data_IF_801506894949
#
_entry.id   IF_801506894949
#
_cell.length_a   1.000
_cell.length_b   1.000
_cell.length_c   1.000
_cell.angle_alpha   90.00
_cell.angle_beta   90.00
_cell.angle_gamma   90.00
#
_symmetry.space_group_name_H-M   'P 1'
#
loop_
_entity.id
_entity.type
_entity.pdbx_description
1 polymer ?
#
# COMPACT_ATOMS: atom_id res chain seq x y z
N UNK A 1 2.66 18.39 -3.97
CA UNK A 1 2.48 19.39 -2.74
C UNK A 1 3.03 18.65 -1.92
N UNK A 2 3.87 18.99 -0.90
CA UNK A 2 4.64 18.59 0.47
C UNK A 2 3.67 18.39 1.60
N UNK A 3 3.56 17.64 2.29
CA UNK A 3 3.04 17.62 3.55
C UNK A 3 3.62 16.37 4.38
N UNK A 4 4.44 17.26 5.77
CA UNK A 4 4.99 15.89 6.84
C UNK A 4 4.07 16.03 7.72
N UNK A 5 3.46 14.70 8.09
CA UNK A 5 2.44 14.62 9.47
C UNK A 5 3.30 14.10 10.62
N UNK A 6 3.86 15.21 11.55
CA UNK A 6 4.67 15.03 12.55
C UNK A 6 3.55 15.23 13.57
N UNK A 7 2.24 14.88 13.80
CA UNK A 7 1.31 14.62 14.64
C UNK A 7 0.88 13.33 15.30
N UNK A 8 0.09 12.74 16.17
CA UNK A 8 -0.37 11.66 16.34
C UNK A 8 -0.99 11.08 15.55
N UNK A 9 -2.19 12.07 14.98
CA UNK A 9 -3.07 12.15 13.99
C UNK A 9 -2.89 12.78 12.91
N UNK A 10 -3.16 12.82 11.70
CA UNK A 10 -3.03 13.72 10.35
C UNK A 10 -4.30 12.79 9.72
N UNK A 11 -5.30 13.49 9.06
CA UNK A 11 -6.23 13.36 8.22
C UNK A 11 -6.36 14.05 7.06
N UNK A 12 -6.07 13.83 6.19
CA UNK A 12 -5.93 14.76 4.07
C UNK A 12 -6.55 14.24 3.64
N UNK A 13 -7.09 15.45 2.54
CA UNK A 13 -7.43 14.57 1.55
C UNK A 13 -7.02 15.63 0.78
N UNK A 14 -5.93 15.37 -0.41
CA UNK A 14 -5.00 16.24 -1.24
C UNK A 14 -5.38 15.79 -2.86
N UNK A 15 -4.95 16.43 -3.58
CA UNK A 15 -5.41 16.71 -5.07
C UNK A 15 -4.07 15.65 -5.73
N UNK A 16 -3.88 15.83 -6.66
CA UNK A 16 -3.04 15.53 -7.88
C UNK A 16 -1.54 15.47 -7.36
N UNK A 17 -0.72 14.85 -7.90
CA UNK A 17 0.83 14.83 -7.49
C UNK A 17 1.05 15.45 -6.22
N UNK A 18 0.83 15.04 -5.25
CA UNK A 18 0.73 14.74 -3.84
C UNK A 18 2.14 14.37 -2.91
N UNK A 19 2.69 14.63 -2.53
CA UNK A 19 4.01 13.74 -1.44
C UNK A 19 3.55 14.02 -0.42
N UNK A 20 3.38 12.84 0.56
CA UNK A 20 2.95 13.14 2.57
C UNK A 20 3.53 11.91 2.96
N UNK A 21 4.31 12.70 3.52
CA UNK A 21 5.14 11.89 4.71
C UNK A 21 4.24 11.33 6.12
N UNK A 22 4.25 10.08 6.19
CA UNK A 22 3.50 9.74 7.58
C UNK A 22 4.70 9.53 8.58
N UNK A 23 5.29 10.62 9.72
CA UNK A 23 6.46 10.46 10.47
C UNK A 23 6.25 9.49 11.36
N UNK A 24 6.79 8.82 11.91
CA UNK A 24 7.02 7.47 12.39
C UNK A 24 5.74 7.75 14.10
N UNK A 25 5.41 6.95 14.58
CA UNK A 25 4.44 6.44 15.14
C UNK A 25 3.22 8.04 15.38
N UNK A 26 2.87 7.88 13.90
CA UNK A 26 1.53 8.64 13.55
C UNK A 26 0.65 7.75 13.13
N UNK A 27 -0.34 7.98 13.41
CA UNK A 27 -2.06 7.63 12.63
C UNK A 27 -2.24 8.54 11.35
N UNK A 28 -2.10 7.69 10.30
CA UNK A 28 -2.04 8.98 9.27
C UNK A 28 -3.78 8.33 8.00
N UNK A 29 -4.45 9.33 7.90
CA UNK A 29 -5.56 8.71 7.27
C UNK A 29 -5.59 9.73 5.68
N UNK A 30 -5.55 9.01 4.80
CA UNK A 30 -4.78 9.61 3.70
C UNK A 30 -5.51 9.42 2.51
N UNK A 31 -6.83 10.44 1.72
CA UNK A 31 -6.89 10.25 0.82
C UNK A 31 -6.19 11.52 -0.86
N UNK A 32 -5.84 10.47 -1.01
CA UNK A 32 -4.87 11.64 -2.26
C UNK A 32 -5.70 11.59 -4.29
N UNK A 33 -5.45 12.01 -4.75
CA UNK A 33 -5.77 11.84 -6.17
C UNK A 33 -4.28 11.13 -6.69
N UNK A 34 -4.63 11.58 -8.00
CA UNK A 34 -3.94 10.44 -9.02
C UNK A 34 -2.36 11.12 -8.89
N UNK A 35 -1.00 9.81 -9.00
CA UNK A 35 -0.06 10.26 -8.99
C UNK A 35 0.42 10.67 -7.36
N UNK A 36 0.11 10.53 -6.57
CA UNK A 36 0.09 10.66 -5.00
C UNK A 36 1.47 9.45 -4.33
N UNK A 37 2.47 10.39 -4.06
CA UNK A 37 3.66 9.88 -3.12
C UNK A 37 3.25 10.03 -1.89
N UNK A 38 3.31 8.90 -1.48
CA UNK A 38 2.84 8.57 0.57
C UNK A 38 4.16 7.60 1.05
N UNK A 39 4.85 8.18 1.56
CA UNK A 39 5.88 7.30 2.91
C UNK A 39 5.41 7.00 3.97
N UNK A 40 4.86 5.83 4.35
CA UNK A 40 4.78 5.38 6.23
C UNK A 40 5.45 5.24 6.05
N UNK A 41 6.18 5.86 7.56
CA UNK A 41 7.65 5.67 8.02
C UNK A 41 7.47 4.58 9.10
N UNK A 42 8.35 3.93 9.96
CA UNK A 42 8.22 3.03 10.81
C UNK A 42 7.53 2.97 12.16
N UNK A 43 6.19 1.39 12.31
CA UNK A 43 5.74 2.10 13.48
C UNK A 43 4.31 2.53 13.34
N UNK A 44 4.32 3.10 12.30
CA UNK A 44 2.75 4.04 11.60
C UNK A 44 1.56 3.23 11.34
N UNK A 45 0.63 3.75 11.55
CA UNK A 45 -1.00 3.22 11.24
C UNK A 45 -1.35 3.64 10.13
N UNK A 46 -1.62 3.62 8.82
CA UNK A 46 -1.20 4.56 7.66
C UNK A 46 -2.77 3.97 6.81
N UNK A 47 -3.74 4.47 6.67
CA UNK A 47 -5.15 4.27 5.84
C UNK A 47 -4.97 5.33 4.92
N UNK A 48 -4.57 4.55 3.48
CA UNK A 48 -4.46 5.25 2.35
C UNK A 48 -5.41 4.92 1.11
N UNK A 49 -5.98 6.27 0.39
CA UNK A 49 -6.57 5.89 -0.49
C UNK A 49 -6.03 6.34 -1.81
N UNK A 50 -5.56 6.18 -2.77
CA UNK A 50 -5.08 6.52 -3.71
C UNK A 50 -4.94 6.51 -5.44
N UNK A 51 -5.24 7.64 -5.86
CA UNK A 51 -5.45 7.55 -7.55
C UNK A 51 -4.97 6.88 -8.59
N UNK A 52 -4.73 6.28 -9.07
CA UNK A 52 -4.36 5.72 -10.59
C UNK A 52 -2.16 6.46 -10.22
N UNK A 53 -1.68 5.84 -10.53
CA UNK A 53 -0.63 5.85 -10.61
C UNK A 53 0.44 7.00 -9.13
N UNK A 54 -0.38 6.42 -8.16
CA UNK A 54 -0.41 6.27 -6.32
C UNK A 54 1.23 5.61 -6.31
N UNK A 55 2.03 6.25 -5.70
CA UNK A 55 3.45 5.36 -5.26
C UNK A 55 3.27 5.19 -3.73
N UNK A 56 2.83 3.83 -2.75
CA UNK A 56 2.65 4.24 -1.95
C UNK A 56 4.03 3.32 -0.83
N UNK A 57 4.88 3.65 0.19
CA UNK A 57 5.92 2.72 0.79
C UNK A 57 5.52 2.50 1.76
N UNK A 58 5.78 1.38 2.46
CA UNK A 58 5.12 1.08 4.02
C UNK A 58 6.83 0.08 4.97
N UNK A 59 7.30 1.29 5.58
CA UNK A 59 8.27 1.01 6.38
C UNK A 59 8.18 0.26 7.53
N UNK A 60 8.91 -0.36 7.90
CA UNK A 60 9.24 -1.73 8.89
C UNK A 60 8.43 -1.06 10.11
N UNK A 61 7.34 -2.40 10.82
CA UNK A 61 6.73 -2.11 11.79
C UNK A 61 5.64 -1.20 11.36
N UNK A 62 5.19 -0.66 10.49
CA UNK A 62 3.84 -0.21 9.87
C UNK A 62 2.81 -1.39 9.90
N UNK A 63 1.65 -0.47 10.24
CA UNK A 63 0.23 -1.07 9.84
C UNK A 63 -0.34 -0.24 8.65
N UNK A 64 -0.55 -0.69 7.13
CA UNK A 64 -0.77 -0.34 6.15
C UNK A 64 -1.81 -0.75 5.42
N UNK A 65 -2.93 -0.10 5.47
CA UNK A 65 -4.15 -0.34 4.72
C UNK A 65 -4.31 0.59 3.51
N UNK A 66 -4.15 0.02 2.82
CA UNK A 66 -4.17 0.93 0.98
C UNK A 66 -5.19 0.35 0.18
N UNK A 67 -5.76 1.38 -0.51
CA UNK A 67 -6.73 0.99 -1.61
C UNK A 67 -6.23 2.21 -2.80
N UNK A 68 -4.92 0.94 -3.60
CA UNK A 68 -4.45 1.90 -5.01
C UNK A 68 -5.25 1.97 -5.93
N UNK A 69 -5.08 2.97 -6.71
CA UNK A 69 -5.83 2.68 -8.23
C UNK A 69 -5.10 2.34 -9.42
N UNK A 70 -5.45 2.40 -10.66
CA UNK A 70 -5.07 1.90 -11.65
C UNK A 70 -3.41 2.28 -11.58
N UNK A 71 -2.63 1.29 -12.20
CA UNK A 71 -1.17 1.27 -12.56
C UNK A 71 -0.41 1.79 -11.12
N UNK A 72 -0.81 1.48 -9.92
CA UNK A 72 -0.13 1.96 -8.39
C UNK A 72 0.23 1.08 -8.29
N UNK A 73 1.61 1.71 -7.67
CA UNK A 73 2.91 1.20 -7.10
C UNK A 73 2.64 0.60 -5.50
N UNK A 74 2.67 -0.52 -4.71
CA UNK A 74 2.30 -0.68 -3.46
C UNK A 74 4.05 -1.48 -2.93
N UNK A 75 4.71 -0.45 -2.13
CA UNK A 75 5.88 -1.79 -0.99
C UNK A 75 5.78 -1.44 0.64
N UNK A 76 5.48 -2.47 0.71
CA UNK A 76 5.56 -3.10 2.31
C UNK A 76 7.13 -3.71 2.40
N UNK A 77 7.80 -3.40 3.36
CA UNK A 77 9.30 -3.84 3.74
C UNK A 77 8.62 -4.13 5.41
N UNK A 78 8.79 -4.74 6.07
CA UNK A 78 8.97 -5.79 6.85
C UNK A 78 7.45 -4.83 8.38
N UNK A 79 6.36 -4.74 6.92
CA UNK A 79 5.39 -4.23 7.53
C UNK A 79 4.01 -5.22 7.45
N UNK A 80 2.80 -4.79 8.28
CA UNK A 80 1.32 -5.48 7.85
C UNK A 80 0.85 -4.40 6.98
N UNK A 81 0.58 -5.08 5.91
CA UNK A 81 -0.24 -4.18 4.79
C UNK A 81 -1.21 -4.93 4.41
N UNK A 82 -2.97 -4.40 4.45
CA UNK A 82 -3.40 -4.90 3.76
C UNK A 82 -3.92 -3.77 2.71
N UNK A 83 -4.01 -4.53 1.18
CA UNK A 83 -3.77 -3.85 0.24
C UNK A 83 -4.89 -4.32 -0.75
N UNK A 84 -5.55 -3.12 -1.60
CA UNK A 84 -6.83 -3.37 -2.60
C UNK A 84 -5.87 -2.63 -3.81
N UNK A 85 -5.66 -3.05 -4.73
CA UNK A 85 -5.07 -2.82 -5.94
C UNK A 85 -6.20 -2.47 -7.14
N UNK A 86 -5.80 -1.92 -8.09
CA UNK A 86 -6.52 -1.17 -9.32
C UNK A 86 -6.20 -2.46 -10.33
N UNK A 87 -5.96 -1.67 -11.83
CA UNK A 87 -5.81 -2.77 -12.99
C UNK A 87 -4.19 -2.14 -12.88
N UNK A 88 -3.64 -3.01 -13.71
CA UNK A 88 -2.19 -3.17 -13.61
C UNK A 88 -1.30 -2.55 -12.52
N UNK A 89 -2.07 -2.53 -11.57
CA UNK A 89 -1.13 -1.96 -10.37
C UNK A 89 -0.58 -3.45 -9.74
N UNK A 90 0.55 -2.95 -8.89
CA UNK A 90 1.53 -3.67 -8.36
C UNK A 90 1.90 -3.92 -6.98
N UNK A 91 1.77 -4.86 -6.03
CA UNK A 91 2.64 -4.75 -4.74
C UNK A 91 3.50 -6.08 -4.76
N UNK A 92 4.42 -4.96 -3.58
CA UNK A 92 5.89 -5.76 -3.73
C UNK A 92 5.74 -5.68 -2.04
N UNK A 93 6.51 -6.99 -1.45
CA UNK A 93 6.14 -7.80 -0.21
C UNK A 93 7.05 -8.21 -0.10
N UNK A 94 8.38 -7.30 1.35
CA UNK A 94 9.69 -7.85 1.17
C UNK A 94 10.45 -7.54 2.45
N UNK A 95 11.44 -8.28 2.84
CA UNK A 95 11.80 -8.01 4.35
C UNK A 95 10.96 -9.11 5.48
N UNK A 96 10.27 -9.80 4.87
CA UNK A 96 9.56 -10.78 6.15
C UNK A 96 7.61 -9.96 6.53
N UNK A 97 7.54 -8.87 5.43
CA UNK A 97 6.25 -7.95 5.10
C UNK A 97 4.79 -9.03 5.36
N UNK A 98 4.07 -9.19 5.94
CA UNK A 98 2.82 -9.80 5.83
C UNK A 98 1.56 -8.87 4.70
N UNK A 99 1.81 -9.43 3.40
CA UNK A 99 0.52 -9.05 2.76
C UNK A 99 -1.08 -9.35 2.73
N UNK A 100 -1.62 -9.08 2.53
CA UNK A 100 -3.26 -9.63 2.39
C UNK A 100 -3.79 -8.55 1.25
N UNK A 101 -3.05 -9.06 -0.22
CA UNK A 101 -3.57 -8.28 -1.55
C UNK A 101 -4.84 -8.74 -1.78
N UNK A 102 -6.23 -7.24 -2.53
CA UNK A 102 -7.13 -7.81 -3.49
C UNK A 102 -6.82 -7.27 -4.36
N UNK A 103 -7.16 -7.77 -5.58
CA UNK A 103 -7.10 -7.03 -6.93
C UNK A 103 -8.51 -6.64 -7.38
N UNK A 104 -8.67 -5.66 -7.70
CA UNK A 104 -10.18 -5.44 -8.17
C UNK A 104 -9.95 -5.42 -10.02
N UNK A 105 -9.10 -5.54 -10.45
CA UNK A 105 -8.31 -5.37 -12.18
C UNK A 105 -7.46 -6.51 -11.65
N UNK A 106 -6.66 -6.50 -13.40
CA UNK A 106 -5.37 -7.22 -13.63
C UNK A 106 -4.46 -6.41 -12.18
N UNK A 107 -3.78 -7.45 -12.02
CA UNK A 107 -2.41 -6.45 -10.63
C UNK A 107 -1.04 -7.82 -10.93
N UNK A 108 -0.14 -7.67 -10.07
CA UNK A 108 0.58 -7.85 -10.01
C UNK A 108 1.43 -8.08 -8.54
N UNK A 109 1.80 -8.78 -7.73
CA UNK A 109 2.29 -9.10 -6.35
C UNK A 109 3.60 -10.06 -6.44
N UNK A 110 4.22 -8.96 -6.31
CA UNK A 110 5.41 -10.07 -5.99
C UNK A 110 6.19 -10.20 -4.51
N UNK A 111 6.00 -11.10 -4.01
CA UNK A 111 6.61 -11.80 -2.47
C UNK A 111 8.10 -11.78 -2.13
N UNK A 112 8.46 -11.40 -1.32
CA UNK A 112 9.87 -12.22 -1.03
C UNK A 112 9.96 -13.51 -0.66
N UNK A 113 10.70 -14.44 -0.47
CA UNK A 113 10.87 -15.70 0.36
C UNK A 113 10.46 -15.31 2.06
N UNK A 114 11.11 -14.63 2.17
CA UNK A 114 10.52 -14.61 3.90
C UNK A 114 9.17 -13.78 4.37
N UNK A 115 8.82 -13.45 3.18
CA UNK A 115 7.12 -12.68 3.51
C UNK A 115 6.40 -13.20 3.52
N UNK A 116 5.18 -13.15 3.90
CA UNK A 116 4.10 -13.80 4.15
C UNK A 116 3.11 -13.49 3.17
N UNK A 117 2.76 -13.53 2.10
CA UNK A 117 1.96 -12.89 1.14
C UNK A 117 0.34 -14.25 0.86
N UNK A 118 -0.43 -13.16 0.29
CA UNK A 118 -2.18 -13.44 -0.04
C UNK A 118 -2.63 -12.82 -0.81
N UNK A 119 -2.69 -13.54 -2.07
CA UNK A 119 -3.13 -13.04 -3.45
C UNK A 119 -5.18 -13.36 -3.59
N UNK A 120 -5.91 -12.07 -3.77
CA UNK A 120 -7.25 -12.46 -4.16
C UNK A 120 -7.53 -11.85 -5.32
N UNK A 121 -7.61 -12.59 -6.11
CA UNK A 121 -8.27 -12.25 -7.38
C UNK A 121 -9.60 -11.41 -7.82
N UNK A 122 -10.28 -10.74 -8.27
CA UNK A 122 -11.66 -10.41 -8.82
C UNK A 122 -12.22 -11.49 -9.27
N UNK A 123 -13.13 -11.62 -8.35
CA UNK A 123 -14.47 -12.96 -8.56
C UNK A 123 -13.88 -14.28 -7.94
N UNK A 124 -12.84 -14.21 -7.08
CA UNK A 124 -12.21 -14.96 -6.41
C UNK A 124 -13.10 -15.41 -4.66
N UNK A 125 -13.48 -16.24 -4.74
CA UNK A 125 -14.05 -16.39 -2.93
C UNK A 125 -12.89 -16.66 -1.76
N UNK A 126 -11.96 -17.13 -2.33
CA UNK A 126 -10.72 -17.05 -1.27
C UNK A 126 -9.64 -16.28 -1.19
N UNK A 127 -8.74 -16.51 -0.96
CA UNK A 127 -6.97 -15.94 -1.09
C UNK A 127 -6.31 -16.62 -1.15
N UNK A 128 -5.56 -16.96 -2.11
CA UNK A 128 -4.39 -18.04 -2.26
C UNK A 128 -3.30 -17.31 -1.99
N UNK A 129 -2.19 -18.00 -1.68
CA UNK A 129 -0.69 -17.86 -1.07
C UNK A 129 0.23 -17.84 -2.38
N UNK A 130 1.18 -16.43 -2.00
CA UNK A 130 2.14 -16.48 -2.94
C UNK A 130 3.32 -16.71 -2.39
N UNK A 131 4.46 -17.49 -3.29
CA UNK A 131 5.90 -17.66 -2.75
C UNK A 131 6.78 -16.81 -3.76
N UNK A 132 6.60 -16.00 -4.84
CA UNK A 132 7.64 -15.36 -5.56
C UNK A 132 6.60 -14.28 -6.70
N UNK A 133 6.41 -14.56 -7.52
CA UNK A 133 4.92 -13.78 -8.08
C UNK A 133 3.83 -14.38 -8.59
N UNK A 134 3.11 -13.24 -8.29
CA UNK A 134 1.44 -13.71 -8.67
C UNK A 134 0.69 -12.72 -9.45
N UNK A 135 -0.19 -13.37 -10.09
CA UNK A 135 -0.70 -12.07 -11.38
C UNK A 135 -2.43 -12.57 -11.05
N UNK A 136 -3.17 -11.36 -11.06
CA UNK A 136 -4.41 -11.38 -12.10
C UNK A 136 -4.68 -10.64 -13.13
#
# INVERSE_FOLDING_TARGET
MDIDCTGAECDLATGMGSNIDCMSNSTCTIDAGDNAEIDCATGTTCTVVAGPDGDIDCESGSACMISAGADGDVKCNDSECTIQLGEAAVAACTEGATCAVTCTGACQVTCDPLSSCTLQCNGEAEASTVMDQASC
#
